data_IF_972491550162
#
_entry.id   IF_972491550162
#
_cell.length_a   1.000
_cell.length_b   1.000
_cell.length_c   1.000
_cell.angle_alpha   90.00
_cell.angle_beta   90.00
_cell.angle_gamma   90.00
#
_symmetry.space_group_name_H-M   'P 1'
#
loop_
_entity.id
_entity.type
_entity.pdbx_description
1 polymer ?
#
# COMPACT_ATOMS: atom_id res chain seq x y z
N UNK A 1 -5.35 -7.40 -34.04
CA UNK A 1 -4.83 -8.22 -32.78
C UNK A 1 -5.70 -7.59 -31.69
N UNK A 2 -6.10 -9.13 -31.05
CA UNK A 2 -7.44 -8.56 -29.51
C UNK A 2 -6.19 -8.59 -28.74
N UNK A 3 -5.48 -7.15 -28.27
CA UNK A 3 -4.73 -7.19 -27.00
C UNK A 3 -5.30 -7.63 -25.74
N UNK A 4 -4.56 -9.00 -25.33
CA UNK A 4 -5.02 -9.75 -23.74
C UNK A 4 -4.86 -8.23 -23.02
N UNK A 5 -5.46 -8.72 -21.69
CA UNK A 5 -5.37 -7.83 -20.96
C UNK A 5 -4.34 -7.98 -20.46
N UNK A 6 -2.93 -6.74 -19.48
CA UNK A 6 -2.10 -6.93 -18.78
C UNK A 6 -2.18 -8.26 -17.44
N UNK A 7 -1.58 -8.94 -17.71
CA UNK A 7 -1.35 -10.30 -16.67
C UNK A 7 -0.05 -11.48 -17.02
N UNK A 8 0.45 -11.99 -16.44
CA UNK A 8 1.08 -12.91 -15.88
C UNK A 8 1.43 -14.03 -15.15
N UNK A 9 0.77 -15.11 -15.90
CA UNK A 9 -0.06 -16.21 -14.72
C UNK A 9 1.11 -16.92 -14.24
N UNK A 10 2.51 -16.60 -14.94
CA UNK A 10 3.38 -17.92 -14.20
C UNK A 10 4.18 -16.73 -13.13
N UNK A 11 3.91 -15.64 -12.89
CA UNK A 11 4.25 -14.95 -11.77
C UNK A 11 3.11 -15.36 -10.41
N UNK A 12 1.69 -15.44 -11.26
CA UNK A 12 0.22 -15.29 -10.48
C UNK A 12 0.93 -17.34 -9.70
N UNK A 13 1.43 -17.85 -10.32
CA UNK A 13 1.40 -19.18 -10.09
C UNK A 13 3.02 -19.44 -9.05
N UNK A 14 3.95 -18.34 -9.22
CA UNK A 14 5.07 -17.86 -8.41
C UNK A 14 4.59 -18.05 -7.05
N UNK A 15 3.89 -16.82 -6.74
CA UNK A 15 3.26 -16.36 -5.55
C UNK A 15 2.73 -17.55 -4.82
N UNK A 16 1.35 -18.14 -5.48
CA UNK A 16 0.44 -19.31 -5.13
C UNK A 16 1.50 -20.87 -4.08
N UNK A 17 2.18 -20.93 -5.18
CA UNK A 17 3.13 -21.78 -4.95
C UNK A 17 4.63 -21.54 -4.00
N UNK A 18 4.69 -20.45 -4.20
CA UNK A 18 5.56 -20.02 -3.13
C UNK A 18 5.08 -19.93 -1.52
N UNK A 19 3.92 -19.58 -1.49
CA UNK A 19 3.20 -19.47 -0.02
C UNK A 19 3.45 -20.83 0.07
N UNK A 20 2.21 -21.60 -0.63
CA UNK A 20 2.29 -23.14 -0.51
C UNK A 20 3.31 -24.05 0.66
N UNK A 21 4.84 -23.46 -0.55
CA UNK A 21 5.80 -24.02 0.23
C UNK A 21 6.14 -23.67 1.30
N UNK A 22 6.35 -22.29 1.34
CA UNK A 22 6.23 -21.64 2.85
C UNK A 22 5.41 -20.89 3.27
N UNK A 23 4.51 -21.24 3.98
CA UNK A 23 3.47 -20.42 4.74
C UNK A 23 3.62 -19.32 5.14
N UNK A 24 5.21 -18.63 6.04
CA UNK A 24 5.48 -17.99 6.55
C UNK A 24 5.70 -16.54 5.18
N UNK A 25 5.89 -16.67 3.91
CA UNK A 25 6.00 -16.28 2.80
C UNK A 25 4.91 -15.46 2.54
N UNK A 26 3.71 -15.20 3.01
CA UNK A 26 2.53 -14.79 2.76
C UNK A 26 2.95 -13.11 3.39
N UNK A 27 3.94 -13.28 4.56
CA UNK A 27 4.05 -11.63 5.29
C UNK A 27 4.63 -10.65 4.70
N UNK A 28 5.57 -10.96 3.02
CA UNK A 28 5.73 -10.39 2.48
C UNK A 28 4.88 -9.59 1.28
N UNK A 29 4.25 -10.18 1.39
CA UNK A 29 3.31 -9.84 0.10
C UNK A 29 1.47 -9.54 0.32
N UNK A 30 1.38 -10.04 1.48
CA UNK A 30 -0.35 -9.87 2.03
C UNK A 30 -0.46 -8.01 2.41
N UNK A 31 0.83 -7.53 2.15
CA UNK A 31 0.45 -5.83 2.47
C UNK A 31 -0.11 -5.19 1.32
N UNK A 32 0.88 -5.37 0.15
CA UNK A 32 0.01 -4.71 -0.86
C UNK A 32 -0.77 -5.78 -2.08
N UNK A 33 -0.96 -7.12 -1.80
CA UNK A 33 -1.52 -7.78 -2.75
C UNK A 33 -2.35 -8.18 -2.38
N UNK A 34 -3.84 -8.39 -3.48
CA UNK A 34 -4.52 -8.09 -2.94
C UNK A 34 -5.35 -9.33 -3.79
N UNK A 35 -6.46 -10.01 -3.40
CA UNK A 35 -7.20 -11.34 -4.35
C UNK A 35 -7.93 -10.93 -5.70
N UNK A 36 -8.22 -9.79 -5.71
CA UNK A 36 -8.61 -9.18 -7.12
C UNK A 36 -7.37 -8.63 -8.33
N UNK A 37 -6.23 -8.65 -7.93
CA UNK A 37 -4.76 -8.78 -8.28
C UNK A 37 -4.54 -9.37 -9.74
N UNK A 38 -5.27 -11.05 -9.02
CA UNK A 38 -5.16 -11.88 -9.52
C UNK A 38 -5.84 -11.87 -11.18
N UNK A 39 -5.09 -12.27 -11.99
CA UNK A 39 -5.81 -12.36 -13.17
C UNK A 39 -7.06 -13.51 -13.36
N UNK A 40 -6.38 -14.63 -12.77
CA UNK A 40 -7.39 -15.98 -13.27
C UNK A 40 -8.60 -15.91 -11.38
N UNK A 41 -9.65 -16.32 -12.37
CA UNK A 41 -10.36 -16.34 -10.97
C UNK A 41 -10.15 -17.82 -10.10
N UNK A 42 -9.37 -18.82 -10.74
CA UNK A 42 -8.84 -19.79 -9.71
C UNK A 42 -7.73 -19.66 -8.40
N UNK A 43 -7.14 -18.23 -9.27
CA UNK A 43 -5.90 -18.25 -8.51
C UNK A 43 -6.48 -17.13 -7.12
N UNK A 44 -7.42 -15.98 -7.61
CA UNK A 44 -7.83 -15.32 -6.91
C UNK A 44 -8.38 -15.95 -5.26
N UNK A 45 -9.37 -17.01 -5.95
CA UNK A 45 -10.09 -18.13 -4.87
C UNK A 45 -9.32 -18.85 -3.70
N UNK A 46 -8.01 -18.77 -4.58
CA UNK A 46 -6.82 -19.88 -3.84
C UNK A 46 -6.04 -18.38 -2.61
N UNK A 47 -5.73 -17.35 -3.05
CA UNK A 47 -5.25 -16.32 -2.44
C UNK A 47 -6.25 -16.27 -1.62
N UNK A 48 -7.61 -15.44 -1.75
CA UNK A 48 -8.30 -15.34 -0.93
C UNK A 48 -8.29 -16.50 0.42
N UNK A 49 -8.20 -18.01 0.45
CA UNK A 49 -8.14 -18.89 1.61
C UNK A 49 -6.88 -18.90 2.07
N UNK A 50 -5.86 -18.35 1.26
CA UNK A 50 -4.57 -18.53 1.85
C UNK A 50 -4.84 -17.12 3.21
N UNK A 51 -5.37 -16.14 2.09
CA UNK A 51 -5.11 -14.97 3.39
C UNK A 51 -5.92 -14.90 4.67
N UNK A 52 -7.58 -15.72 4.83
CA UNK A 52 -7.99 -16.35 5.67
C UNK A 52 -7.60 -17.18 6.79
N UNK A 53 -6.66 -18.19 6.24
CA UNK A 53 -6.20 -19.05 6.95
C UNK A 53 -4.73 -17.70 7.37
N UNK A 54 -4.08 -17.62 6.79
CA UNK A 54 -3.29 -16.35 7.52
C UNK A 54 -4.04 -15.70 9.03
N UNK A 55 -4.97 -15.14 8.82
CA UNK A 55 -5.90 -13.74 9.76
C UNK A 55 -6.09 -14.79 10.91
N UNK A 56 -6.56 -16.48 10.49
CA UNK A 56 -6.48 -17.04 11.49
C UNK A 56 -5.79 -17.89 12.34
N UNK A 57 -4.35 -17.40 12.29
CA UNK A 57 -3.37 -17.93 12.39
C UNK A 57 -2.76 -19.62 12.01
N UNK A 58 -3.64 -20.29 11.08
CA UNK A 58 -3.46 -20.90 10.54
C UNK A 58 -2.44 -21.35 9.29
N UNK A 59 -1.77 -22.32 9.33
CA UNK A 59 -0.72 -22.16 8.38
C UNK A 59 -1.34 -23.17 6.72
N UNK A 60 -0.79 -21.66 5.85
CA UNK A 60 -1.52 -22.20 4.35
C UNK A 60 -1.24 -23.21 3.34
N UNK A 61 -0.80 -24.48 4.01
CA UNK A 61 -0.05 -25.18 3.24
C UNK A 61 -1.07 -26.02 2.71
N UNK A 62 -0.37 -27.16 1.61
CA UNK A 62 -1.28 -27.58 0.55
C UNK A 62 -2.35 -28.61 1.46
N UNK A 63 -2.22 -29.13 2.50
CA UNK A 63 -3.86 -29.73 3.24
C UNK A 63 -4.44 -28.68 3.77
N UNK A 64 -4.08 -27.81 4.40
CA UNK A 64 -5.22 -26.63 5.14
C UNK A 64 -6.30 -25.73 4.23
N UNK A 65 -5.25 -25.65 3.01
CA UNK A 65 -5.66 -25.16 1.36
C UNK A 65 -6.88 -26.00 0.84
N UNK A 66 -6.96 -27.00 0.59
CA UNK A 66 -7.30 -27.58 0.05
C UNK A 66 -9.00 -28.27 0.89
N UNK A 67 -8.70 -28.67 2.13
CA UNK A 67 -9.34 -28.60 3.19
C UNK A 67 -10.61 -27.13 3.20
N UNK A 68 -10.50 -26.37 3.29
CA UNK A 68 -10.67 -25.11 3.43
C UNK A 68 -11.40 -24.90 1.66
N UNK A 69 -11.24 -25.50 1.03
CA UNK A 69 -11.49 -24.85 -0.47
C UNK A 69 -12.77 -26.43 -0.66
N UNK A 70 -12.72 -27.66 0.25
CA UNK A 70 -13.68 -28.31 -0.22
C UNK A 70 -14.60 -28.20 1.03
N UNK A 71 -14.29 -27.34 1.75
CA UNK A 71 -15.77 -26.84 2.80
C UNK A 71 -16.32 -26.00 2.21
N UNK A 72 -15.79 -25.37 1.43
CA UNK A 72 -16.55 -24.13 0.78
C UNK A 72 -17.15 -24.52 -0.83
N UNK A 73 -16.78 -25.68 -1.23
CA UNK A 73 -16.93 -26.32 -2.43
C UNK A 73 -16.43 -25.61 -3.48
N UNK A 74 -15.69 -24.78 -3.37
CA UNK A 74 -15.00 -24.03 -4.07
C UNK A 74 -13.67 -24.77 -5.15
N UNK A 75 -12.95 -26.60 -4.48
CA UNK A 75 -12.49 -26.91 -4.70
C UNK A 75 -11.92 -27.35 -6.54
N UNK A 76 -13.33 -28.03 -7.03
CA UNK A 76 -13.39 -28.32 -7.88
C UNK A 76 -13.28 -27.13 -8.75
N UNK A 77 -13.61 -25.45 -8.69
CA UNK A 77 -13.94 -24.91 -9.40
C UNK A 77 -12.35 -23.99 -9.91
N UNK A 78 -11.16 -24.43 -8.79
CA UNK A 78 -9.46 -24.16 -9.03
C UNK A 78 -8.60 -25.24 -9.66
N UNK A 79 -9.52 -25.96 -10.40
CA UNK A 79 -9.24 -27.12 -11.00
C UNK A 79 -8.56 -28.44 -9.89
N UNK A 80 -9.24 -28.36 -8.73
CA UNK A 80 -8.95 -29.64 -8.14
C UNK A 80 -6.94 -29.81 -7.42
N UNK A 81 -7.24 -30.49 -6.03
CA UNK A 81 -6.00 -30.55 -5.67
C UNK A 81 -4.67 -30.93 -6.19
N UNK A 82 -5.10 -31.50 -7.95
CA UNK A 82 -3.97 -31.55 -8.66
C UNK A 82 -3.50 -30.17 -9.55
N UNK A 83 -4.18 -29.18 -9.44
CA UNK A 83 -3.90 -28.11 -9.47
C UNK A 83 -2.66 -27.36 -8.97
N UNK A 84 -3.30 -27.28 -7.30
CA UNK A 84 -2.79 -26.88 -6.47
C UNK A 84 -1.11 -27.67 -6.85
N UNK A 85 -1.06 -28.84 -6.15
CA UNK A 85 0.66 -29.38 -6.68
C UNK A 85 0.94 -29.11 -8.09
N UNK A 86 0.07 -29.18 -8.82
CA UNK A 86 1.04 -28.38 -9.63
C UNK A 86 1.18 -26.81 -9.78
N UNK A 87 1.07 -25.88 -9.06
CA UNK A 87 1.24 -24.69 -8.37
C UNK A 87 2.95 -24.79 -8.19
N UNK A 88 2.88 -25.73 -6.80
CA UNK A 88 4.22 -25.86 -6.22
C UNK A 88 5.21 -26.19 -7.22
N UNK A 89 4.89 -27.18 -7.81
CA UNK A 89 6.33 -27.62 -9.04
C UNK A 89 6.77 -26.50 -10.00
N UNK A 90 5.05 -25.66 -10.41
CA UNK A 90 6.26 -24.74 -11.54
C UNK A 90 6.94 -23.43 -10.58
N UNK A 91 7.24 -23.66 -9.27
CA UNK A 91 8.28 -22.72 -8.10
C UNK A 91 9.16 -23.36 -8.36
N UNK A 92 10.50 -22.49 -8.70
CA UNK A 92 11.86 -22.78 -8.28
C UNK A 92 12.59 -22.74 -6.86
N UNK A 93 11.94 -21.65 -5.81
CA UNK A 93 11.97 -20.85 -4.79
C UNK A 93 10.82 -20.36 -4.25
N UNK A 94 10.70 -19.98 -2.91
CA UNK A 94 10.16 -19.73 -2.00
C UNK A 94 10.68 -18.20 -1.51
N UNK A 95 11.79 -18.02 -2.39
CA UNK A 95 12.64 -16.90 -1.67
C UNK A 95 12.52 -15.40 -2.81
N UNK A 96 11.64 -15.64 -3.45
CA UNK A 96 11.26 -14.46 -4.44
C UNK A 96 10.13 -14.18 -4.67
N UNK A 97 9.21 -14.64 -3.70
CA UNK A 97 7.72 -14.44 -3.64
C UNK A 97 7.39 -13.04 -3.85
N UNK A 98 7.71 -12.06 -3.01
CA UNK A 98 7.27 -10.74 -3.06
C UNK A 98 7.73 -10.42 -4.76
N UNK A 99 9.22 -10.42 -5.53
CA UNK A 99 9.43 -10.21 -6.62
C UNK A 99 8.12 -10.51 -7.71
N UNK A 100 7.70 -11.92 -7.09
CA UNK A 100 6.75 -12.17 -7.98
C UNK A 100 5.12 -11.50 -7.65
N UNK A 101 5.09 -11.40 -7.11
CA UNK A 101 3.65 -10.21 -6.06
C UNK A 101 3.96 -9.24 -6.84
N UNK A 102 4.95 -8.37 -6.96
CA UNK A 102 5.39 -6.96 -7.50
C UNK A 102 4.91 -7.05 -9.16
N UNK A 103 5.28 -8.00 -9.83
CA UNK A 103 4.79 -8.46 -11.31
C UNK A 103 3.04 -8.67 -11.27
N UNK A 104 3.14 -9.27 -10.47
CA UNK A 104 1.22 -9.30 -10.19
C UNK A 104 0.34 -8.16 -10.10
N UNK A 105 0.96 -7.29 -9.10
CA UNK A 105 0.57 -6.17 -8.53
C UNK A 105 0.70 -4.92 -9.98
N UNK A 106 1.81 -4.80 -10.68
CA UNK A 106 2.14 -3.87 -11.40
C UNK A 106 0.86 -4.74 -12.66
N UNK A 107 0.77 -5.27 -13.10
CA UNK A 107 -0.57 -5.84 -14.05
C UNK A 107 -1.71 -6.06 -13.52
N UNK A 108 -1.75 -6.09 -12.47
CA UNK A 108 -3.52 -5.35 -11.80
C UNK A 108 -3.71 -3.91 -12.04
N UNK A 109 -2.23 -2.94 -11.74
CA UNK A 109 -3.05 -1.63 -11.85
C UNK A 109 -2.85 -0.92 -13.32
N UNK A 110 -1.98 -1.70 -14.28
CA UNK A 110 -2.56 -1.80 -15.71
C UNK A 110 -3.59 -2.10 -16.04
N UNK A 111 -4.21 -3.12 -15.89
CA UNK A 111 -5.57 -3.73 -15.80
C UNK A 111 -6.61 -2.39 -15.64
N UNK A 112 -6.48 -2.50 -13.80
CA UNK A 112 -7.53 -1.38 -13.33
C UNK A 112 -7.32 0.00 -14.04
N UNK A 113 -6.62 0.16 -14.61
CA UNK A 113 -6.34 1.61 -15.81
C UNK A 113 -7.18 1.55 -16.87
N UNK A 114 -6.82 0.33 -17.77
CA UNK A 114 -7.75 0.00 -18.33
C UNK A 114 -9.00 0.07 -18.55
N UNK A 115 -9.49 -0.62 -17.50
CA UNK A 115 -10.84 -0.49 -17.17
C UNK A 115 -11.55 0.92 -17.08
N UNK A 116 -10.51 1.85 -16.24
CA UNK A 116 -11.05 2.88 -15.96
C UNK A 116 -11.26 3.60 -16.88
N UNK A 117 -10.30 3.95 -17.96
CA UNK A 117 -10.31 4.27 -19.26
C UNK A 117 -11.34 4.05 -20.26
N UNK A 118 -11.91 2.41 -20.36
CA UNK A 118 -13.52 2.43 -20.25
C UNK A 118 -14.38 3.12 -20.16
N UNK A 119 -14.42 3.18 -18.61
CA UNK A 119 -15.19 3.85 -17.90
C UNK A 119 -15.37 5.25 -17.79
N UNK A 120 -14.41 6.06 -18.40
CA UNK A 120 -14.32 7.56 -18.42
C UNK A 120 -14.72 7.46 -19.79
N UNK A 121 -14.86 6.89 -20.73
CA UNK A 121 -15.34 7.00 -22.22
C UNK A 121 -16.50 6.40 -22.24
N UNK A 122 -17.13 5.79 -21.30
CA UNK A 122 -18.63 5.50 -20.62
C UNK A 122 -19.32 7.11 -20.35
N UNK A 123 -18.78 7.46 -19.59
CA UNK A 123 -18.98 9.07 -18.88
C UNK A 123 -19.02 9.60 -19.87
N UNK A 124 -18.22 10.18 -20.95
CA UNK A 124 -18.14 11.19 -22.06
C UNK A 124 -19.11 11.22 -23.14
N UNK A 125 -19.74 9.86 -23.27
CA UNK A 125 -20.63 9.49 -24.37
C UNK A 125 -22.01 9.88 -23.47
N UNK A 126 -22.18 9.57 -21.97
CA UNK A 126 -23.51 9.53 -21.50
C UNK A 126 -23.61 11.00 -20.96
N UNK A 127 -22.82 11.69 -19.84
CA UNK A 127 -23.12 13.06 -19.70
C UNK A 127 -23.11 14.45 -20.69
N UNK A 128 -23.86 14.99 -20.24
CA UNK A 128 -24.00 16.64 -20.94
C UNK A 128 -23.52 17.49 -20.87
N UNK A 129 -22.99 17.64 -19.10
CA UNK A 129 -22.47 18.62 -17.93
C UNK A 129 -20.57 18.16 -18.12
N UNK A 130 -19.61 18.83 -18.83
CA UNK A 130 -18.62 18.46 -18.71
C UNK A 130 -17.57 18.58 -17.14
N UNK A 131 -18.22 19.54 -16.30
CA UNK A 131 -17.29 19.12 -15.59
C UNK A 131 -17.75 18.36 -14.42
N UNK A 132 -19.00 17.49 -14.50
CA UNK A 132 -19.50 16.57 -13.74
C UNK A 132 -18.78 15.50 -14.16
N UNK A 133 -18.56 15.41 -15.88
CA UNK A 133 -17.92 14.25 -16.22
C UNK A 133 -16.23 14.02 -16.15
N UNK A 134 -15.86 15.36 -16.00
CA UNK A 134 -14.41 15.34 -15.67
C UNK A 134 -14.42 15.03 -14.05
N UNK A 135 -15.10 15.20 -12.90
CA UNK A 135 -15.14 15.25 -11.67
C UNK A 135 -15.40 13.60 -11.44
N UNK A 136 -16.12 13.06 -12.04
CA UNK A 136 -16.05 11.97 -12.45
C UNK A 136 -14.64 10.73 -12.56
N UNK A 137 -14.60 11.34 -13.84
CA UNK A 137 -12.72 11.00 -14.36
C UNK A 137 -11.87 10.87 -13.36
N UNK A 138 -11.94 12.22 -12.63
CA UNK A 138 -10.58 12.26 -11.73
C UNK A 138 -10.70 11.52 -10.59
N UNK A 139 -12.02 11.50 -10.28
CA UNK A 139 -11.88 10.28 -8.77
C UNK A 139 -12.02 8.46 -9.68
N UNK A 140 -12.26 8.41 -10.58
CA UNK A 140 -11.71 6.91 -10.93
C UNK A 140 -10.40 6.88 -10.98
N UNK A 141 -10.11 7.45 -11.27
CA UNK A 141 -8.19 7.83 -11.34
C UNK A 141 -7.56 7.64 -10.15
N UNK A 142 -8.09 8.67 -9.11
CA UNK A 142 -7.74 8.56 -7.62
C UNK A 142 -8.01 7.33 -6.73
N UNK A 143 -9.31 6.81 -7.01
CA UNK A 143 -9.36 5.55 -6.56
C UNK A 143 -8.39 4.20 -7.29
N UNK A 144 -7.70 4.01 -7.95
CA UNK A 144 -6.53 3.48 -8.03
C UNK A 144 -5.27 3.69 -7.76
N UNK A 145 -4.94 4.89 -7.45
CA UNK A 145 -4.02 5.20 -7.07
C UNK A 145 -3.73 5.17 -5.42
N UNK A 146 -5.04 5.00 -4.72
CA UNK A 146 -5.68 5.37 -3.14
C UNK A 146 -5.61 3.80 -2.80
N UNK A 147 -5.81 2.54 -3.79
CA UNK A 147 -5.63 1.46 -3.54
C UNK A 147 -4.21 0.59 -2.60
N UNK A 148 -2.79 1.79 -3.74
CA UNK A 148 -1.20 1.07 -3.42
C UNK A 148 -1.26 2.08 -2.24
N UNK A 149 -2.17 3.04 -1.96
CA UNK A 149 -1.14 3.73 -0.68
C UNK A 149 -1.42 3.32 0.35
N UNK A 150 -2.53 1.84 0.49
CA UNK A 150 -2.91 1.32 1.51
C UNK A 150 -2.03 0.64 2.16
N UNK A 151 -0.43 0.56 1.69
CA UNK A 151 0.36 0.15 2.60
C UNK A 151 1.10 0.93 3.92
N UNK A 152 0.29 2.14 3.47
CA UNK A 152 1.29 3.16 4.67
C UNK A 152 0.21 2.84 5.98
N UNK A 153 -0.37 1.96 6.19
CA UNK A 153 -1.07 1.91 7.86
C UNK A 153 -0.25 1.39 8.34
N UNK A 154 1.14 2.16 9.05
CA UNK A 154 1.91 2.27 10.30
C UNK A 154 0.47 1.76 11.48
N UNK A 155 0.94 0.76 12.18
CA UNK A 155 0.27 0.39 13.34
C UNK A 155 0.38 1.51 14.38
N UNK A 156 -0.61 2.32 15.30
CA UNK A 156 -0.67 3.31 16.26
C UNK A 156 0.02 2.88 17.29
N UNK A 157 0.79 1.79 17.39
CA UNK A 157 2.05 1.53 18.04
C UNK A 157 3.35 1.26 18.25
N UNK A 158 3.11 1.47 16.71
CA UNK A 158 4.87 1.72 16.27
C UNK A 158 5.08 3.23 16.24
N UNK A 159 4.48 3.84 15.89
CA UNK A 159 4.21 5.36 15.90
C UNK A 159 4.72 5.27 17.60
N UNK A 160 3.84 5.37 17.97
CA UNK A 160 3.65 5.54 19.67
C UNK A 160 5.29 5.30 20.29
N UNK A 161 5.49 3.96 19.66
CA UNK A 161 6.69 3.97 20.41
C UNK A 161 7.97 4.67 19.46
N UNK A 162 7.95 4.92 18.45
CA UNK A 162 9.16 5.51 17.76
C UNK A 162 8.74 7.27 18.56
N UNK A 163 7.73 7.58 18.79
CA UNK A 163 7.02 8.94 19.50
C UNK A 163 7.80 9.04 20.82
N UNK A 164 7.61 7.96 21.65
CA UNK A 164 7.93 7.47 23.10
C UNK A 164 9.66 7.58 22.95
N UNK A 165 10.62 6.96 22.09
CA UNK A 165 11.63 7.23 21.89
C UNK A 165 12.36 8.13 21.70
N UNK A 166 11.91 9.23 20.77
CA UNK A 166 12.04 10.36 20.43
C UNK A 166 11.97 11.20 21.83
N UNK A 167 10.61 11.36 22.73
CA UNK A 167 10.74 11.57 23.98
C UNK A 167 11.76 11.94 24.73
N UNK A 168 12.36 10.21 24.80
CA UNK A 168 13.07 9.78 25.73
C UNK A 168 14.73 11.00 25.21
N UNK A 169 15.06 10.67 24.19
CA UNK A 169 16.08 11.02 23.73
C UNK A 169 16.08 12.71 23.74
N UNK A 170 14.81 13.52 24.03
CA UNK A 170 15.21 14.98 24.00
C UNK A 170 15.22 15.01 25.46
N UNK A 171 14.55 14.02 26.55
CA UNK A 171 14.78 14.36 27.80
C UNK A 171 15.89 14.54 28.33
N UNK A 172 16.66 13.33 27.44
CA UNK A 172 18.05 13.13 27.80
C UNK A 172 19.17 14.38 27.47
N UNK A 173 18.39 15.02 26.22
CA UNK A 173 19.10 16.25 25.74
C UNK A 173 18.76 17.51 26.96
N UNK A 174 18.65 17.39 28.49
CA UNK A 174 18.27 18.67 29.45
C UNK A 174 18.97 19.96 28.21
N UNK A 175 18.54 20.86 28.13
CA UNK A 175 18.94 22.30 27.79
C UNK A 175 19.80 22.38 26.13
N UNK A 176 19.18 22.12 25.37
CA UNK A 176 19.21 22.19 24.09
C UNK A 176 17.87 22.72 23.17
N UNK A 177 18.19 23.72 22.31
CA UNK A 177 16.75 23.49 21.39
C UNK A 177 16.47 22.37 20.49
N UNK A 178 15.80 22.33 20.07
CA UNK A 178 15.25 20.81 19.44
C UNK A 178 14.93 21.37 18.11
N UNK A 179 14.82 22.35 17.60
CA UNK A 179 14.26 23.01 16.46
C UNK A 179 15.97 23.96 16.25
N UNK A 180 15.43 24.53 15.06
CA UNK A 180 16.86 25.27 14.40
C UNK A 180 16.18 26.92 15.12
N UNK A 181 17.66 26.99 15.88
CA UNK A 181 17.55 28.09 16.53
C UNK A 181 16.97 29.47 15.52
N UNK A 182 16.44 30.59 16.23
CA UNK A 182 16.35 31.61 15.80
C UNK A 182 17.38 32.95 16.20
N UNK A 183 17.96 32.44 17.05
CA UNK A 183 19.37 33.63 17.37
C UNK A 183 18.82 34.59 18.55
N UNK A 184 17.19 34.50 18.57
CA UNK A 184 17.11 34.94 19.88
C UNK A 184 16.68 34.09 20.85
N UNK A 185 17.35 34.41 22.47
CA UNK A 185 17.14 33.30 23.09
C UNK A 185 16.18 33.12 24.31
N UNK A 186 15.37 34.06 24.19
CA UNK A 186 13.96 34.45 24.83
C UNK A 186 13.07 33.71 23.47
N UNK A 187 12.91 34.09 22.51
CA UNK A 187 12.16 33.70 21.52
C UNK A 187 12.37 31.49 21.48
N UNK A 188 13.78 31.07 21.98
CA UNK A 188 14.18 29.91 21.67
C UNK A 188 13.72 29.48 22.55
N UNK A 189 13.83 30.30 24.32
CA UNK A 189 13.02 29.58 25.18
C UNK A 189 11.82 29.24 24.47
N UNK A 190 11.08 29.75 24.42
CA UNK A 190 9.48 29.74 24.64
C UNK A 190 9.14 29.09 23.40
N UNK A 191 9.74 28.84 22.15
CA UNK A 191 9.33 28.11 21.02
C UNK A 191 9.78 26.69 20.64
N UNK A 192 11.30 26.44 21.88
CA UNK A 192 12.36 25.64 21.70
C UNK A 192 12.43 25.39 20.18
N UNK A 193 12.69 26.40 19.53
CA UNK A 193 13.53 26.76 18.33
C UNK A 193 12.17 26.26 17.15
N UNK A 194 12.39 26.70 16.32
CA UNK A 194 12.02 26.59 14.59
C UNK A 194 11.79 24.79 14.02
N UNK A 195 10.71 24.63 14.32
CA UNK A 195 10.68 23.12 13.98
C UNK A 195 10.69 22.63 12.80
N UNK A 196 10.68 21.53 12.06
CA UNK A 196 10.59 21.04 10.59
C UNK A 196 9.07 20.99 10.78
N UNK A 197 8.84 21.18 10.22
CA UNK A 197 7.17 20.67 9.47
C UNK A 197 6.12 21.80 9.97
N UNK A 198 6.81 22.55 11.07
CA UNK A 198 5.91 23.92 10.87
C UNK A 198 5.91 25.37 10.09
N UNK A 199 4.13 25.76 9.88
CA UNK A 199 4.18 27.16 8.79
C UNK A 199 4.57 27.88 9.74
N UNK A 200 5.80 29.05 9.63
CA UNK A 200 5.23 29.98 10.87
C UNK A 200 5.17 31.18 10.26
N UNK A 201 3.77 32.04 10.72
CA UNK A 201 3.62 33.16 9.74
C UNK A 201 4.03 34.40 10.78
N UNK A 202 4.88 35.12 9.93
CA UNK A 202 5.46 36.35 10.67
C UNK A 202 4.67 37.38 10.19
N UNK A 203 3.54 38.10 11.05
CA UNK A 203 2.48 38.92 10.78
C UNK A 203 2.83 40.58 11.44
N UNK A 204 3.03 41.65 11.14
CA UNK A 204 3.11 43.01 11.41
C UNK A 204 2.51 44.31 11.00
N UNK A 205 2.12 45.03 11.66
CA UNK A 205 1.97 46.28 10.59
C UNK A 205 2.73 46.66 9.76
N UNK A 206 2.64 47.55 8.51
CA UNK A 206 3.39 48.52 7.76
C UNK A 206 4.74 48.89 8.71
N UNK A 207 5.59 49.34 8.31
CA UNK A 207 7.07 49.77 8.71
C UNK A 207 6.93 49.67 10.49
N UNK A 208 6.57 48.42 10.25
CA UNK A 208 7.10 47.56 11.85
C UNK A 208 8.16 46.70 12.08
N UNK A 209 8.98 46.77 10.66
CA UNK A 209 10.22 45.95 11.00
C UNK A 209 10.11 44.13 10.54
N UNK A 210 8.96 43.49 10.36
CA UNK A 210 8.76 42.39 9.63
C UNK A 210 10.02 41.91 9.16
N UNK A 211 10.55 42.45 7.72
CA UNK A 211 11.47 41.90 7.06
C UNK A 211 12.90 42.05 7.37
N UNK A 212 13.37 43.27 8.22
CA UNK A 212 14.34 43.05 9.49
C UNK A 212 14.51 41.74 10.54
N UNK A 213 13.25 41.10 10.94
CA UNK A 213 13.10 40.35 11.28
C UNK A 213 13.29 39.28 11.42
N UNK A 214 12.94 38.87 9.61
CA UNK A 214 13.06 37.87 9.26
C UNK A 214 14.24 37.66 8.70
N UNK A 215 15.15 38.81 8.16
CA UNK A 215 16.28 38.40 7.94
C UNK A 215 17.11 38.44 9.10
N UNK A 216 17.48 38.70 10.09
CA UNK A 216 17.91 38.33 11.11
C UNK A 216 17.77 37.07 11.71
N UNK A 217 16.89 36.48 11.45
CA UNK A 217 16.36 35.23 11.66
C UNK A 217 17.09 34.00 11.15
N UNK A 218 17.24 34.24 9.16
CA UNK A 218 17.51 33.70 7.95
C UNK A 218 19.40 33.73 8.77
#
# INVERSE_FOLDING_TARGET
MEKLLPQNIEAECGVLGSIIIDPEAIVQVAEFLFPDDFYRDAHRTIYEVILQLYEQREPADFITICDELERRNKLENVGGASYITSLINQVPTSGNVEYYGRIVERNAILRRLIEAAGKIAAIAYQEEDADIALDKAEQLIFHISQRHARSDFSLLRDILSEYMNKLDQLHERRGTIVGVPTGFTDLDHLMGGLQKSDLIILAARPAVGKTSLALTMA
#
